data_IF_599369265567
#
_entry.id   IF_599369265567
#
_cell.length_a   1.000
_cell.length_b   1.000
_cell.length_c   1.000
_cell.angle_alpha   90.00
_cell.angle_beta   90.00
_cell.angle_gamma   90.00
#
_symmetry.space_group_name_H-M   'P 1'
#
loop_
_entity.id
_entity.type
_entity.pdbx_description
1 polymer ?
#
# COMPACT_ATOMS: atom_id res chain seq x y z
N UNK A 1 25.39 12.87 -14.88
CA UNK A 1 24.19 12.65 -14.78
C UNK A 1 23.50 11.53 -14.77
N UNK A 2 23.42 10.73 -13.49
CA UNK A 2 23.18 9.86 -13.11
C UNK A 2 21.28 9.94 -13.20
N UNK A 3 21.05 9.25 -14.03
CA UNK A 3 19.93 9.02 -13.88
C UNK A 3 18.74 8.36 -13.15
N UNK A 4 18.52 8.96 -12.00
CA UNK A 4 17.58 8.31 -10.79
C UNK A 4 16.21 7.85 -11.32
N UNK A 5 17.04 6.18 -11.17
CA UNK A 5 15.37 5.17 -11.42
C UNK A 5 15.05 5.35 -10.36
N UNK A 6 13.78 6.16 -10.73
CA UNK A 6 12.80 5.76 -9.75
C UNK A 6 12.33 4.98 -8.85
N UNK A 7 13.25 4.09 -8.15
CA UNK A 7 12.57 2.99 -7.59
C UNK A 7 11.22 3.31 -6.56
N UNK A 8 10.37 2.59 -7.59
CA UNK A 8 8.99 2.79 -6.46
C UNK A 8 8.96 1.98 -5.49
N UNK A 9 8.31 2.53 -4.23
CA UNK A 9 8.08 2.39 -3.10
C UNK A 9 7.90 0.45 -2.94
N UNK A 10 8.61 -0.20 -2.44
CA UNK A 10 8.08 -1.76 -2.23
C UNK A 10 7.55 -2.22 -1.37
N UNK A 11 7.11 -1.06 -0.48
CA UNK A 11 6.16 -1.24 0.81
C UNK A 11 4.79 -1.87 0.61
N UNK A 12 4.46 -1.78 -0.26
CA UNK A 12 2.86 -2.33 -0.49
C UNK A 12 3.23 -4.29 -0.78
N UNK A 13 4.39 -4.47 -0.86
CA UNK A 13 5.00 -6.29 -1.22
C UNK A 13 4.34 -7.28 0.30
N UNK A 14 4.67 -6.36 1.90
CA UNK A 14 4.05 -7.00 2.85
C UNK A 14 2.60 -7.00 3.05
N UNK A 15 1.60 -6.07 2.01
CA UNK A 15 0.23 -6.58 2.36
C UNK A 15 -0.28 -7.58 1.83
N UNK A 16 -1.63 -8.04 2.27
CA UNK A 16 -2.18 -9.37 1.70
C UNK A 16 -2.08 -9.94 0.14
N UNK A 17 -1.96 -9.05 -0.36
CA UNK A 17 -1.88 -8.79 -1.75
C UNK A 17 -0.65 -9.22 -2.13
N UNK A 18 0.68 -8.45 -1.81
CA UNK A 18 1.91 -8.85 -2.11
C UNK A 18 2.51 -10.44 -1.44
N UNK A 19 1.73 -10.39 -0.28
CA UNK A 19 2.22 -11.88 0.03
C UNK A 19 1.52 -13.29 -0.24
N UNK A 20 -0.28 -12.91 -1.21
CA UNK A 20 -0.30 -14.01 -1.70
C UNK A 20 0.29 -13.99 -3.64
N UNK A 21 0.89 -12.80 -3.66
CA UNK A 21 1.86 -13.00 -5.04
C UNK A 21 2.93 -13.61 -4.76
N UNK A 22 3.90 -13.52 -3.91
CA UNK A 22 5.06 -14.01 -3.26
C UNK A 22 4.65 -15.51 -3.58
N UNK A 23 3.52 -16.08 -2.35
CA UNK A 23 3.57 -17.42 -2.30
C UNK A 23 3.27 -18.53 -3.86
N UNK A 24 1.68 -17.81 -4.82
CA UNK A 24 2.06 -17.94 -6.22
C UNK A 24 3.06 -18.00 -6.68
N UNK A 25 4.21 -17.43 -6.90
CA UNK A 25 5.48 -17.30 -7.80
C UNK A 25 6.10 -18.21 -7.24
N UNK A 26 6.36 -18.44 -5.50
CA UNK A 26 7.14 -19.20 -5.27
C UNK A 26 6.32 -20.86 -5.61
N UNK A 27 4.91 -20.92 -5.66
CA UNK A 27 5.05 -21.86 -6.49
C UNK A 27 5.17 -22.36 -7.61
N UNK A 28 4.88 -21.26 -8.75
CA UNK A 28 5.04 -21.46 -10.09
C UNK A 28 6.96 -21.65 -10.08
N UNK A 29 7.60 -20.98 -9.39
CA UNK A 29 8.85 -21.22 -9.18
C UNK A 29 9.51 -22.69 -8.89
N UNK A 30 8.75 -23.58 -7.37
CA UNK A 30 8.92 -25.05 -7.68
C UNK A 30 8.40 -25.34 -8.32
N UNK A 31 7.41 -25.63 -9.21
CA UNK A 31 6.74 -25.88 -10.19
C UNK A 31 7.77 -26.38 -11.55
N UNK A 32 9.00 -25.05 -11.48
CA UNK A 32 9.59 -25.06 -12.61
C UNK A 32 9.02 -24.33 -14.16
N UNK A 33 8.27 -23.80 -13.75
CA UNK A 33 7.40 -23.04 -14.54
C UNK A 33 7.52 -21.75 -14.63
N UNK A 34 8.23 -21.05 -14.05
CA UNK A 34 8.84 -19.90 -14.13
C UNK A 34 10.37 -19.70 -14.81
N UNK A 35 11.10 -18.61 -15.34
CA UNK A 35 12.14 -18.45 -15.65
C UNK A 35 13.09 -17.41 -14.78
N UNK A 36 13.85 -17.95 -14.72
CA UNK A 36 14.80 -17.40 -13.17
C UNK A 36 14.59 -15.72 -13.10
N UNK A 37 14.39 -15.13 -14.20
CA UNK A 37 14.24 -13.30 -14.47
C UNK A 37 12.89 -12.90 -13.80
N UNK A 38 11.93 -14.03 -14.11
CA UNK A 38 10.36 -13.91 -14.39
C UNK A 38 9.83 -13.12 -13.14
N UNK A 39 10.48 -13.92 -11.77
CA UNK A 39 9.86 -13.04 -10.61
C UNK A 39 10.27 -11.69 -10.57
N UNK A 40 11.30 -11.29 -10.47
CA UNK A 40 11.70 -9.91 -10.23
C UNK A 40 11.08 -8.50 -11.01
N UNK A 41 11.01 -9.17 -12.42
CA UNK A 41 9.94 -8.35 -13.33
C UNK A 41 8.19 -8.07 -12.87
N UNK A 42 8.06 -9.02 -12.67
CA UNK A 42 6.75 -9.17 -11.95
C UNK A 42 6.26 -8.49 -11.01
N UNK A 43 7.61 -8.67 -9.66
CA UNK A 43 7.77 -7.43 -8.33
C UNK A 43 7.73 -6.32 -8.46
N UNK A 44 9.27 -5.83 -9.90
CA UNK A 44 9.29 -4.46 -10.56
C UNK A 44 7.46 -3.73 -10.95
N UNK A 45 6.84 -4.64 -11.99
CA UNK A 45 5.53 -4.95 -12.14
C UNK A 45 4.73 -4.22 -11.13
N UNK A 46 4.43 -5.10 -10.33
CA UNK A 46 3.54 -4.75 -8.91
C UNK A 46 3.71 -3.79 -8.08
N UNK A 47 5.28 -3.02 -8.10
CA UNK A 47 5.06 -1.85 -7.14
C UNK A 47 4.52 -0.94 -8.06
N UNK A 48 5.23 -0.94 -9.82
CA UNK A 48 4.27 0.10 -10.27
C UNK A 48 3.06 0.60 -10.07
N UNK A 49 2.59 -0.75 -10.66
CA UNK A 49 0.97 -0.71 -10.57
C UNK A 49 0.26 0.00 -9.08
N UNK A 50 0.85 -0.86 -8.38
CA UNK A 50 0.08 -0.63 -6.79
C UNK A 50 0.38 0.86 -6.10
N UNK A 51 1.44 1.70 -6.90
CA UNK A 51 2.27 2.85 -6.42
C UNK A 51 1.04 3.50 -7.19
N UNK A 52 1.01 2.89 -8.50
CA UNK A 52 0.05 4.47 -8.99
C UNK A 52 -1.38 4.20 -8.57
N UNK A 53 -1.71 2.98 -8.88
CA UNK A 53 -3.37 2.97 -7.98
C UNK A 53 -3.77 3.24 -6.78
N UNK A 54 -2.45 3.62 -6.25
CA UNK A 54 -3.10 4.42 -4.49
C UNK A 54 -2.48 5.56 -5.08
N UNK A 55 -1.55 6.00 -6.00
CA UNK A 55 -1.29 7.43 -5.69
C UNK A 55 -2.29 8.78 -6.16
N UNK A 56 -2.57 9.72 -5.69
CA UNK A 56 -3.64 10.47 -6.00
C UNK A 56 -3.42 11.20 -7.42
N UNK A 57 -2.18 11.04 -8.12
CA UNK A 57 -1.80 10.98 -9.25
C UNK A 57 -2.32 9.80 -10.22
N UNK A 58 -1.78 9.08 -9.91
CA UNK A 58 -2.27 8.03 -10.55
C UNK A 58 -3.73 7.73 -10.67
N UNK A 59 -4.53 7.67 -9.60
CA UNK A 59 -6.17 7.86 -10.32
C UNK A 59 -6.68 8.90 -10.70
N UNK A 60 -6.28 10.04 -10.38
CA UNK A 60 -6.99 11.53 -11.02
C UNK A 60 -6.16 11.63 -12.86
N UNK A 61 -4.84 10.77 -13.00
CA UNK A 61 -4.84 10.19 -14.60
C UNK A 61 -5.58 9.35 -15.50
N UNK A 62 -6.66 8.63 -14.49
CA UNK A 62 -7.70 7.70 -15.10
C UNK A 62 -9.03 8.50 -15.04
N UNK A 63 -9.27 9.57 -15.88
CA UNK A 63 -10.21 10.68 -15.41
C UNK A 63 -11.51 9.99 -16.21
N UNK A 64 -11.45 8.51 -16.78
CA UNK A 64 -12.77 8.10 -17.53
C UNK A 64 -13.21 7.25 -16.26
N UNK A 65 -12.90 6.98 -15.04
CA UNK A 65 -13.02 5.82 -14.17
C UNK A 65 -13.44 6.52 -13.49
N UNK A 66 -14.82 7.02 -13.45
CA UNK A 66 -15.53 7.66 -12.99
C UNK A 66 -15.93 6.90 -10.96
N UNK A 67 -15.66 5.51 -11.00
CA UNK A 67 -16.12 4.85 -9.81
C UNK A 67 -14.49 4.84 -9.02
N UNK A 68 -13.37 5.20 -9.60
CA UNK A 68 -12.24 5.47 -8.99
C UNK A 68 -12.00 6.59 -7.98
N UNK A 69 -12.34 7.66 -9.21
CA UNK A 69 -12.26 9.10 -8.87
C UNK A 69 -13.46 9.29 -7.74
N UNK A 70 -14.89 8.79 -7.52
CA UNK A 70 -15.73 8.82 -6.49
C UNK A 70 -15.02 8.36 -5.06
N UNK A 71 -14.27 7.39 -5.64
CA UNK A 71 -13.68 6.40 -4.57
C UNK A 71 -12.77 7.70 -3.85
N UNK A 72 -11.96 7.87 -4.41
CA UNK A 72 -10.81 8.54 -3.77
C UNK A 72 -11.15 10.03 -3.43
N UNK A 73 -12.27 10.98 -3.87
CA UNK A 73 -12.87 11.96 -3.26
C UNK A 73 -13.30 12.09 -1.92
N UNK A 74 -13.71 10.79 -1.57
CA UNK A 74 -15.00 10.28 -0.78
C UNK A 74 -14.65 9.66 0.44
N UNK A 75 -13.70 8.51 0.09
CA UNK A 75 -13.43 7.51 1.09
C UNK A 75 -12.30 8.42 2.05
N UNK A 76 -12.89 8.27 3.07
CA UNK A 76 -11.58 8.93 4.49
C UNK A 76 -11.81 8.07 5.60
N UNK A 77 -10.50 7.57 5.91
CA UNK A 77 -10.25 6.95 7.10
C UNK A 77 -9.97 8.54 8.41
N UNK A 78 -10.75 8.38 9.28
CA UNK A 78 -10.27 8.63 10.60
C UNK A 78 -10.13 7.94 11.77
N UNK A 79 -9.12 7.82 12.34
CA UNK A 79 -8.09 7.03 13.17
C UNK A 79 -7.62 7.90 14.48
N UNK A 80 -8.82 7.32 15.48
CA UNK A 80 -8.30 7.41 16.87
C UNK A 80 -7.65 6.09 17.90
N UNK A 81 -7.07 6.62 18.92
CA UNK A 81 -6.59 5.80 19.88
C UNK A 81 -5.49 6.09 20.64
N UNK A 82 -4.45 5.02 21.61
CA UNK A 82 -3.17 5.36 22.54
C UNK A 82 -2.34 4.95 21.57
N UNK A 83 -1.50 6.29 21.62
CA UNK A 83 0.17 5.89 21.10
C UNK A 83 0.98 4.89 22.24
N UNK A 84 0.92 3.92 21.79
CA UNK A 84 1.62 2.63 22.60
C UNK A 84 3.49 2.94 21.92
N UNK A 85 3.79 2.90 20.99
CA UNK A 85 5.06 3.43 20.79
C UNK A 85 5.19 3.77 19.16
N UNK A 86 6.31 4.62 18.62
CA UNK A 86 6.34 4.89 17.72
C UNK A 86 8.44 5.31 17.25
N UNK A 87 8.23 4.85 16.15
CA UNK A 87 9.70 4.63 15.62
C UNK A 87 9.77 5.57 14.17
N UNK A 88 10.51 6.64 13.85
CA UNK A 88 10.72 6.86 12.89
C UNK A 88 12.63 6.76 12.02
N UNK A 89 13.10 5.68 11.23
CA UNK A 89 13.90 5.82 10.62
C UNK A 89 13.85 5.79 9.12
N UNK A 90 15.18 6.13 8.25
CA UNK A 90 15.07 6.34 7.07
C UNK A 90 14.16 6.60 5.89
N UNK A 91 13.18 7.51 6.24
CA UNK A 91 11.89 8.42 5.83
C UNK A 91 10.82 7.18 6.16
N UNK A 92 10.82 6.18 6.74
CA UNK A 92 10.04 5.62 7.47
C UNK A 92 9.42 5.37 8.42
N UNK A 93 8.04 5.79 9.12
CA UNK A 93 7.34 5.95 10.39
C UNK A 93 6.84 4.37 10.54
N UNK A 94 6.89 4.31 11.91
CA UNK A 94 5.99 2.80 12.52
C UNK A 94 5.35 3.16 13.42
N UNK A 95 4.49 3.38 13.67
CA UNK A 95 3.31 3.63 15.03
C UNK A 95 2.68 2.54 15.34
N UNK A 96 2.49 2.18 17.04
CA UNK A 96 1.63 1.05 17.15
C UNK A 96 0.45 2.29 18.18
N UNK A 97 -0.62 2.24 17.81
CA UNK A 97 -1.55 2.52 18.76
C UNK A 97 -2.58 1.29 19.11
N UNK A 98 -3.11 1.59 20.76
CA UNK A 98 -3.47 0.28 21.58
C UNK A 98 -5.27 1.18 21.33
N UNK A 99 -6.03 0.08 21.83
CA UNK A 99 -7.62 0.51 21.47
C UNK A 99 -7.83 1.34 20.48
N UNK A 100 -7.47 0.80 19.04
CA UNK A 100 -7.92 2.01 18.07
C UNK A 100 -9.08 1.85 17.52
N UNK A 101 -10.02 2.76 17.01
CA UNK A 101 -11.08 3.58 16.72
C UNK A 101 -10.38 3.97 15.20
N UNK A 102 -11.26 3.34 14.17
CA UNK A 102 -10.87 3.32 12.46
C UNK A 102 -12.78 3.59 11.90
N UNK A 103 -12.62 5.19 12.08
CA UNK A 103 -13.74 5.41 11.26
C UNK A 103 -13.97 5.58 9.99
N UNK A 104 -14.46 4.92 9.16
CA UNK A 104 -14.22 4.87 7.64
C UNK A 104 -15.40 5.67 6.71
N UNK A 105 -15.50 6.47 6.46
CA UNK A 105 -16.07 7.17 5.62
C UNK A 105 -16.42 6.66 4.13
N UNK A 106 -17.22 6.46 3.17
CA UNK A 106 -17.54 6.31 1.98
C UNK A 106 -18.03 7.11 1.09
N UNK A 107 -18.62 8.07 1.47
CA UNK A 107 -19.29 8.87 1.31
C UNK A 107 -20.79 8.32 1.09
N UNK A 108 -21.13 7.21 1.12
CA UNK A 108 -22.31 5.91 0.92
C UNK A 108 -23.11 5.43 2.09
N UNK A 109 -21.69 5.53 2.83
CA UNK A 109 -21.80 4.61 4.28
C UNK A 109 -20.77 5.02 5.40
N UNK A 110 -20.76 5.48 6.49
CA UNK A 110 -19.75 5.39 7.95
C UNK A 110 -19.84 4.05 8.27
N UNK A 111 -18.62 3.52 8.89
CA UNK A 111 -18.29 2.14 9.37
C UNK A 111 -17.57 2.59 10.28
N UNK A 112 -17.82 1.94 11.59
CA UNK A 112 -16.79 2.09 12.83
C UNK A 112 -15.88 0.76 13.69
N UNK A 113 -14.75 0.64 13.13
CA UNK A 113 -14.23 -0.76 13.40
C UNK A 113 -13.05 -0.21 14.39
N UNK A 114 -13.52 -1.41 15.86
CA UNK A 114 -12.47 -0.91 17.14
C UNK A 114 -11.41 -1.92 17.06
N UNK A 115 -10.00 -1.99 17.17
CA UNK A 115 -9.12 -2.94 17.00
C UNK A 115 -8.25 -2.53 18.67
N UNK A 116 -7.81 -3.54 18.79
CA UNK A 116 -7.19 -3.81 20.04
C UNK A 116 -5.94 -3.09 20.17
N UNK A 117 -5.00 -3.78 18.97
CA UNK A 117 -3.37 -2.95 18.80
C UNK A 117 -4.16 -2.55 17.00
N UNK A 118 -3.39 -1.48 16.66
CA UNK A 118 -3.32 -0.92 15.46
C UNK A 118 -1.90 -0.52 14.90
N UNK A 119 -0.95 -1.41 14.13
CA UNK A 119 0.22 -0.87 13.28
C UNK A 119 0.14 -0.36 12.36
N UNK A 120 0.66 0.96 12.11
CA UNK A 120 0.50 1.86 10.86
C UNK A 120 1.87 2.10 10.59
N UNK A 121 2.18 1.40 9.13
CA UNK A 121 3.55 1.82 8.72
C UNK A 121 3.66 2.51 7.75
N UNK A 122 3.84 3.93 7.77
CA UNK A 122 3.97 5.21 6.69
C UNK A 122 5.08 5.42 5.95
N UNK A 123 5.75 5.66 4.55
CA UNK A 123 7.04 5.95 3.53
C UNK A 123 6.41 7.46 3.13
N UNK A 124 7.47 8.14 3.52
CA UNK A 124 7.69 9.70 3.11
C UNK A 124 6.98 9.43 1.34
N UNK A 125 5.96 10.66 0.93
CA UNK A 125 5.50 10.28 -0.33
C UNK A 125 6.82 11.12 -1.02
N UNK A 126 7.64 12.04 -0.68
CA UNK A 126 8.50 12.76 -1.50
C UNK A 126 9.76 12.37 -2.14
N UNK A 127 10.26 11.20 -1.38
CA UNK A 127 11.35 9.77 -1.68
C UNK A 127 10.90 8.28 -1.72
N UNK A 128 10.66 8.37 -3.55
CA UNK A 128 10.33 7.23 -3.81
C UNK A 128 11.04 5.78 -2.65
#
# INVERSE_FOLDING_TARGET
AMEETSEKSQHYRASTLGKALNEALAELNEQGKLRRELPEMVWEQFDRVTNEALSGEGVLAQPHNESLLKWYHNTKVGIKGHLHMFRGVDNKWTLCLTEANLKVDTGSSTESIDVETLKIEAVDATKP
#
